data_IF_913785638540
#
_entry.id   IF_913785638540
#
_cell.length_a   1.000
_cell.length_b   1.000
_cell.length_c   1.000
_cell.angle_alpha   90.00
_cell.angle_beta   90.00
_cell.angle_gamma   90.00
#
_symmetry.space_group_name_H-M   'P 1'
#
loop_
_entity.id
_entity.type
_entity.pdbx_description
1 polymer ?
#
# COMPACT_ATOMS: atom_id res chain seq x y z
N UNK A 1 -30.76 -15.56 -18.41
CA UNK A 1 -30.08 -14.52 -17.51
C UNK A 1 -28.95 -14.51 -18.70
N UNK A 2 -29.01 -13.09 -19.22
CA UNK A 2 -27.81 -12.40 -19.82
C UNK A 2 -27.46 -11.50 -19.24
N UNK A 3 -26.55 -11.80 -18.01
CA UNK A 3 -26.08 -10.40 -17.19
C UNK A 3 -24.80 -10.45 -17.64
N UNK A 4 -24.48 -8.89 -17.99
CA UNK A 4 -23.12 -8.66 -17.71
C UNK A 4 -22.06 -8.97 -16.72
N UNK A 5 -21.27 -9.68 -17.04
CA UNK A 5 -20.28 -10.32 -15.51
C UNK A 5 -19.33 -9.18 -15.51
N UNK A 6 -18.59 -9.11 -14.46
CA UNK A 6 -17.14 -8.41 -14.35
C UNK A 6 -16.36 -9.09 -13.21
N UNK A 7 -15.56 -8.97 -13.66
CA UNK A 7 -14.54 -9.68 -13.02
C UNK A 7 -13.61 -9.11 -12.04
N UNK A 8 -13.52 -8.66 -10.82
CA UNK A 8 -12.82 -7.51 -10.02
C UNK A 8 -11.67 -7.63 -10.47
N UNK A 9 -10.82 -6.44 -10.46
CA UNK A 9 -9.38 -6.02 -10.03
C UNK A 9 -8.62 -6.44 -8.68
N UNK A 10 -8.00 -7.47 -8.67
CA UNK A 10 -7.06 -7.82 -7.78
C UNK A 10 -6.32 -6.79 -6.85
N UNK A 11 -6.54 -6.95 -5.65
CA UNK A 11 -5.63 -5.56 -5.06
C UNK A 11 -4.62 -7.13 -4.03
N UNK A 12 -3.26 -7.16 -4.45
CA UNK A 12 -2.77 -8.49 -3.98
C UNK A 12 -1.62 -7.46 -3.06
N UNK A 13 -1.69 -8.25 -1.91
CA UNK A 13 -0.67 -7.75 -0.88
C UNK A 13 0.55 -8.45 -0.93
N UNK A 14 1.43 -7.82 -1.09
CA UNK A 14 2.65 -8.63 -1.46
C UNK A 14 3.82 -7.83 -0.09
N UNK A 15 3.60 -6.50 0.69
CA UNK A 15 4.20 -6.52 1.96
C UNK A 15 3.33 -5.91 3.28
N UNK A 16 3.18 -7.06 4.14
CA UNK A 16 2.91 -7.15 5.45
C UNK A 16 3.46 -6.14 6.39
N UNK A 17 2.47 -4.95 7.43
CA UNK A 17 3.16 -4.40 8.33
C UNK A 17 2.20 -4.43 9.59
N UNK A 18 2.32 -3.54 10.64
CA UNK A 18 1.67 -3.44 11.58
C UNK A 18 1.56 -4.70 11.84
N UNK A 19 0.85 -5.33 12.70
CA UNK A 19 -0.11 -6.77 13.87
C UNK A 19 0.29 -7.60 12.75
N UNK A 20 0.35 -7.70 11.62
CA UNK A 20 1.06 -9.01 10.53
C UNK A 20 2.69 -9.06 10.61
N UNK A 21 3.27 -8.18 10.90
CA UNK A 21 4.41 -7.82 10.80
C UNK A 21 5.69 -7.27 11.86
N UNK A 22 5.99 -7.80 13.10
CA UNK A 22 6.83 -7.19 13.86
C UNK A 22 8.17 -6.69 13.43
N UNK A 23 8.11 -5.62 13.76
CA UNK A 23 9.35 -5.06 12.76
C UNK A 23 9.50 -4.49 11.59
N UNK A 24 8.52 -4.88 10.71
CA UNK A 24 8.56 -4.13 9.17
C UNK A 24 7.84 -3.21 9.20
N UNK A 25 6.73 -2.77 8.61
CA UNK A 25 6.03 -1.06 8.59
C UNK A 25 5.05 -0.99 9.48
N UNK A 26 4.56 0.17 9.72
CA UNK A 26 3.58 0.35 10.78
C UNK A 26 2.08 0.55 9.88
N UNK A 27 2.21 0.62 8.84
CA UNK A 27 0.96 0.30 7.69
C UNK A 27 1.33 -1.32 7.69
N UNK A 28 -0.29 -1.30 7.95
CA UNK A 28 -0.69 -3.15 8.13
C UNK A 28 -0.75 -3.63 6.20
N UNK A 29 -0.64 -3.05 5.44
CA UNK A 29 -0.63 -3.91 4.33
C UNK A 29 -0.69 -2.94 2.88
N UNK A 30 0.60 -3.36 2.21
CA UNK A 30 0.96 -2.61 0.74
C UNK A 30 0.74 -3.76 0.10
N UNK A 31 -0.11 -3.14 -1.36
CA UNK A 31 -1.10 -4.21 -2.11
C UNK A 31 -0.11 -3.66 -3.85
N UNK A 32 0.22 -4.39 -4.53
CA UNK A 32 0.31 -4.54 -6.23
C UNK A 32 -0.99 -4.81 -6.94
N UNK A 33 -1.74 -3.37 -7.25
CA UNK A 33 -3.09 -3.34 -8.30
C UNK A 33 -2.54 -3.20 -9.50
N UNK A 34 -2.61 -4.58 -10.19
CA UNK A 34 -2.82 -4.62 -11.45
C UNK A 34 -3.68 -4.45 -12.69
N UNK A 35 -4.13 -3.05 -11.95
CA UNK A 35 -5.80 -2.51 -13.15
C UNK A 35 -5.15 -2.33 -14.38
N UNK A 36 -4.16 -2.33 -15.05
CA UNK A 36 -3.72 -1.96 -16.57
C UNK A 36 -4.01 -2.86 -17.57
N UNK A 37 -4.39 -3.86 -17.05
CA UNK A 37 -4.61 -5.39 -18.08
C UNK A 37 -6.07 -5.75 -18.45
N UNK A 38 -6.16 -5.85 -19.65
CA UNK A 38 -7.57 -6.07 -20.59
C UNK A 38 -7.85 -7.61 -19.60
N UNK A 39 -7.37 -8.38 -19.24
CA UNK A 39 -7.52 -10.35 -19.09
C UNK A 39 -7.24 -10.22 -17.58
N UNK A 40 -8.09 -10.61 -16.89
CA UNK A 40 -7.99 -11.01 -15.33
C UNK A 40 -6.42 -12.30 -15.28
N UNK A 41 -6.57 -12.71 -16.01
CA UNK A 41 -5.44 -14.07 -15.94
C UNK A 41 -3.84 -13.33 -16.45
N UNK A 42 -3.93 -12.21 -17.21
CA UNK A 42 -2.52 -11.50 -17.32
C UNK A 42 -2.07 -10.79 -15.77
N UNK A 43 -3.36 -10.03 -15.54
CA UNK A 43 -3.02 -9.26 -13.99
C UNK A 43 -2.64 -10.16 -13.24
N UNK A 44 -2.92 -11.26 -12.91
CA UNK A 44 -2.59 -12.31 -12.14
C UNK A 44 -1.10 -12.76 -11.97
N UNK A 45 -0.54 -13.07 -13.62
CA UNK A 45 0.20 -13.58 -13.93
C UNK A 45 1.23 -12.37 -14.06
N UNK A 46 1.22 -11.38 -14.02
CA UNK A 46 1.82 -10.00 -13.74
C UNK A 46 2.23 -9.88 -12.18
N UNK A 47 0.93 -10.19 -11.82
CA UNK A 47 1.07 -10.28 -10.12
C UNK A 47 2.31 -11.28 -9.22
N UNK A 48 1.80 -12.03 -10.08
CA UNK A 48 3.77 -12.77 -9.70
C UNK A 48 4.43 -12.83 -9.66
N UNK A 49 5.12 -12.28 -11.37
CA UNK A 49 6.23 -11.61 -11.73
C UNK A 49 6.65 -10.66 -10.63
N UNK A 50 5.49 -10.07 -10.21
CA UNK A 50 6.15 -8.64 -9.82
C UNK A 50 6.14 -9.39 -8.31
N UNK A 51 5.78 -10.19 -7.67
CA UNK A 51 6.21 -10.72 -6.38
C UNK A 51 7.32 -11.54 -6.50
N UNK A 52 8.02 -12.24 -7.38
CA UNK A 52 8.96 -12.86 -7.68
C UNK A 52 10.18 -11.96 -7.41
N UNK A 53 9.61 -10.71 -8.43
CA UNK A 53 10.92 -9.23 -8.54
C UNK A 53 11.00 -8.84 -7.07
N UNK A 54 10.06 -8.35 -6.16
CA UNK A 54 10.06 -8.31 -5.06
C UNK A 54 10.87 -8.99 -3.81
N UNK A 55 10.95 -10.02 -4.49
CA UNK A 55 11.50 -11.18 -3.31
C UNK A 55 13.15 -11.10 -3.89
N UNK A 56 13.33 -11.30 -4.99
CA UNK A 56 14.67 -10.89 -5.59
C UNK A 56 15.53 -9.69 -4.68
N UNK A 57 14.08 -8.56 -5.33
CA UNK A 57 14.99 -7.31 -4.51
C UNK A 57 15.31 -7.18 -3.25
N UNK A 58 14.20 -7.69 -2.13
CA UNK A 58 14.63 -7.71 -0.62
C UNK A 58 15.66 -8.66 -0.48
N UNK A 59 16.14 -9.68 -0.70
CA UNK A 59 16.92 -10.67 -1.07
C UNK A 59 18.36 -9.94 -1.06
N UNK A 60 18.84 -9.13 -2.52
CA UNK A 60 19.59 -8.32 -2.73
C UNK A 60 19.90 -7.38 -1.96
N UNK A 61 18.82 -6.49 -1.52
CA UNK A 61 19.17 -5.97 -0.05
C UNK A 61 19.66 -6.51 1.09
N UNK A 62 19.50 -8.00 1.02
CA UNK A 62 19.71 -8.04 2.69
C UNK A 62 18.55 -8.35 3.56
N UNK A 63 17.37 -7.74 3.01
CA UNK A 63 15.75 -8.28 3.53
C UNK A 63 15.81 -9.11 3.84
N UNK A 64 14.46 -9.15 4.89
CA UNK A 64 13.89 -10.48 5.33
C UNK A 64 13.14 -11.06 4.40
N UNK A 65 12.80 -12.37 4.16
CA UNK A 65 11.52 -12.72 2.76
C UNK A 65 10.94 -13.81 3.02
N UNK A 66 10.89 -13.69 4.70
CA UNK A 66 9.48 -14.35 5.56
C UNK A 66 8.43 -14.01 5.01
N UNK A 67 7.57 -14.75 4.96
CA UNK A 67 6.20 -14.33 4.07
C UNK A 67 5.19 -13.94 5.41
N UNK A 68 4.33 -12.78 5.50
CA UNK A 68 3.49 -13.22 6.51
C UNK A 68 2.34 -14.22 6.32
N UNK A 69 0.98 -13.52 7.59
CA UNK A 69 -0.21 -14.62 7.53
C UNK A 69 -1.04 -14.54 5.92
N UNK A 70 -0.85 -13.52 5.17
CA UNK A 70 -1.24 -13.13 3.73
C UNK A 70 -0.03 -13.60 2.49
N UNK A 71 1.06 -13.92 2.85
CA UNK A 71 1.60 -14.42 1.84
C UNK A 71 2.78 -13.27 1.45
N UNK A 72 1.82 -12.02 1.57
CA UNK A 72 2.89 -10.78 1.15
C UNK A 72 4.73 -11.22 2.72
N UNK A 73 5.69 -10.63 1.73
CA UNK A 73 6.90 -10.41 2.68
C UNK A 73 6.91 -9.21 3.98
N UNK A 74 7.57 -9.59 4.68
CA UNK A 74 8.00 -8.47 5.95
C UNK A 74 9.20 -8.52 6.67
N UNK A 75 9.88 -7.40 5.09
CA UNK A 75 10.97 -6.69 5.13
C UNK A 75 10.94 -5.92 6.54
N UNK A 76 12.02 -6.06 7.47
CA UNK A 76 12.18 -4.92 8.34
C UNK A 76 12.71 -3.31 7.74
N UNK A 77 11.94 -2.29 7.77
CA UNK A 77 12.52 -1.14 6.81
C UNK A 77 12.26 0.11 7.88
N UNK A 78 13.18 0.76 7.26
CA UNK A 78 13.25 2.06 8.31
C UNK A 78 12.42 3.36 8.02
N UNK A 79 10.81 3.19 7.50
CA UNK A 79 10.29 3.65 6.88
C UNK A 79 8.89 3.09 6.42
N UNK A 80 7.18 3.53 6.06
CA UNK A 80 6.58 3.03 5.82
C UNK A 80 6.90 3.82 4.02
N UNK A 81 7.47 4.36 3.80
CA UNK A 81 7.94 5.40 2.61
C UNK A 81 8.55 4.57 1.90
N UNK A 82 9.41 3.74 2.37
CA UNK A 82 10.65 2.66 1.76
C UNK A 82 9.88 1.42 1.28
N UNK A 83 8.62 1.15 2.08
CA UNK A 83 7.83 -0.19 1.49
C UNK A 83 6.97 0.46 -0.16
N UNK A 84 6.73 1.53 -0.18
CA UNK A 84 6.46 2.34 -1.62
C UNK A 84 7.21 2.29 -2.90
N UNK A 85 8.36 2.73 -2.29
CA UNK A 85 9.95 2.58 -3.17
C UNK A 85 9.72 1.30 -4.01
N UNK A 86 9.86 0.28 -2.61
CA UNK A 86 10.40 -1.12 -3.24
C UNK A 86 9.25 -1.79 -3.82
N UNK A 87 8.14 -1.11 -3.96
CA UNK A 87 6.59 -1.63 -4.75
C UNK A 87 7.24 -1.37 -6.42
N UNK A 88 7.55 0.05 -6.28
CA UNK A 88 7.62 0.73 -7.38
C UNK A 88 9.26 -0.29 -8.58
N UNK A 89 10.11 -0.13 -7.50
CA UNK A 89 11.13 -0.99 -7.91
C UNK A 89 10.87 -2.26 -8.25
N UNK A 90 10.30 -3.12 -8.05
CA UNK A 90 10.12 -4.44 -7.62
C UNK A 90 8.63 -4.57 -9.50
N UNK A 91 7.73 -3.70 -9.35
CA UNK A 91 7.12 -3.48 -10.34
C UNK A 91 7.91 -2.87 -11.64
N UNK A 92 8.84 -2.43 -11.47
CA UNK A 92 10.04 -1.51 -12.83
C UNK A 92 10.51 -2.62 -13.16
N UNK A 93 11.28 -3.38 -12.28
CA UNK A 93 12.13 -4.57 -12.48
C UNK A 93 11.71 -6.00 -13.30
N UNK A 94 10.25 -6.15 -13.10
CA UNK A 94 9.40 -6.84 -13.46
C UNK A 94 9.14 -6.41 -15.10
N UNK A 95 9.41 -5.75 -15.59
CA UNK A 95 9.21 -4.92 -16.54
C UNK A 95 7.88 -4.71 -17.48
N UNK A 96 7.34 -3.79 -15.88
CA UNK A 96 5.98 -3.54 -16.18
C UNK A 96 5.96 -1.66 -15.79
N UNK A 97 5.34 -0.84 -16.00
CA UNK A 97 4.95 0.62 -16.06
C UNK A 97 4.08 0.45 -14.61
N UNK A 98 4.96 0.92 -13.80
CA UNK A 98 3.85 2.07 -12.78
C UNK A 98 3.04 3.29 -12.52
N UNK A 99 1.97 3.18 -12.23
CA UNK A 99 0.85 4.40 -12.52
C UNK A 99 0.41 3.77 -13.79
N UNK A 100 0.75 2.70 -14.76
CA UNK A 100 0.03 2.48 -16.06
C UNK A 100 -0.62 1.12 -15.87
N UNK A 101 0.35 0.01 -15.63
CA UNK A 101 0.06 -1.29 -15.37
C UNK A 101 -0.06 -2.18 -13.64
N UNK A 102 0.50 -1.30 -13.48
CA UNK A 102 0.50 -1.64 -11.83
C UNK A 102 -0.23 0.09 -10.85
N UNK A 103 -0.16 0.00 -10.16
CA UNK A 103 -0.73 1.24 -9.16
C UNK A 103 -0.54 0.23 -7.54
N UNK A 104 -0.74 0.72 -6.75
CA UNK A 104 -0.52 0.33 -4.91
C UNK A 104 -1.73 0.97 -4.57
N UNK A 105 -2.21 0.74 -3.73
CA UNK A 105 -3.24 0.61 -2.91
C UNK A 105 -2.29 0.02 -1.32
N UNK A 106 -2.98 0.72 -0.09
CA UNK A 106 -2.57 0.46 1.34
C UNK A 106 -3.63 0.46 2.01
N UNK A 107 -3.60 -0.67 3.05
CA UNK A 107 -4.68 -1.00 4.40
C UNK A 107 -3.37 -0.30 5.42
N UNK A 108 -4.23 0.93 5.75
CA UNK A 108 -3.41 1.23 7.19
C UNK A 108 -3.46 0.31 8.29
N UNK A 109 -4.92 0.36 8.70
CA UNK A 109 -5.62 -0.29 10.14
C UNK A 109 -5.23 1.11 10.82
N UNK A 110 -5.91 2.04 10.82
CA UNK A 110 -5.31 3.35 11.27
C UNK A 110 -6.03 3.39 13.20
N UNK A 111 -7.01 2.71 13.37
CA UNK A 111 -6.94 2.46 14.12
C UNK A 111 -5.85 1.60 15.33
N UNK A 112 -5.71 1.14 14.94
CA UNK A 112 -4.03 -0.13 15.58
C UNK A 112 -2.62 1.69 15.94
N UNK A 113 -3.09 2.18 14.89
CA UNK A 113 -2.18 3.62 15.49
C UNK A 113 -2.23 4.48 15.71
N UNK A 114 -3.33 4.86 16.17
CA UNK A 114 -3.97 5.85 17.47
C UNK A 114 -4.32 5.70 18.70
N UNK A 115 -3.31 6.70 19.12
CA UNK A 115 -3.57 7.00 20.70
C UNK A 115 -4.54 7.70 20.89
N UNK A 116 -5.57 7.52 21.76
CA UNK A 116 -6.74 7.74 22.46
C UNK A 116 -6.57 9.16 23.20
N UNK A 117 -5.31 9.17 24.37
CA UNK A 117 -5.02 9.74 25.18
C UNK A 117 -4.32 11.14 25.11
N UNK A 118 -3.84 11.20 24.08
CA UNK A 118 -2.80 11.91 22.84
C UNK A 118 -3.50 12.53 21.76
N UNK A 119 -4.24 11.64 20.99
CA UNK A 119 -4.91 11.69 20.17
C UNK A 119 -4.39 12.11 18.72
N UNK A 120 -2.99 11.74 18.45
CA UNK A 120 -2.23 11.20 17.79
C UNK A 120 -1.96 9.87 17.28
N UNK A 121 -1.19 10.06 16.49
CA UNK A 121 -1.14 8.69 15.09
C UNK A 121 0.57 8.04 15.22
N UNK A 122 0.98 7.04 15.73
CA UNK A 122 2.16 6.38 16.20
C UNK A 122 2.50 5.95 14.96
N UNK A 123 3.93 6.36 14.44
CA UNK A 123 4.68 6.03 13.56
C UNK A 123 6.09 5.75 14.01
N UNK A 124 6.07 4.64 14.21
CA UNK A 124 7.36 3.83 14.91
C UNK A 124 8.25 3.97 14.28
N UNK A 125 8.57 3.15 12.97
CA UNK A 125 9.28 3.69 11.88
C UNK A 125 10.06 4.83 11.66
N UNK A 126 8.96 6.08 11.65
CA UNK A 126 9.34 7.37 11.68
C UNK A 126 10.41 8.07 12.98
N UNK A 127 9.86 7.25 13.89
CA UNK A 127 10.28 7.54 15.18
C UNK A 127 9.22 8.72 15.63
N UNK A 128 8.13 8.69 15.51
CA UNK A 128 7.47 10.08 15.30
C UNK A 128 5.88 9.98 16.20
N UNK A 129 5.05 10.94 16.65
CA UNK A 129 3.52 10.80 17.07
C UNK A 129 3.33 12.07 16.15
N UNK A 130 2.38 12.08 15.19
CA UNK A 130 1.09 13.06 14.70
C UNK A 130 0.21 13.17 14.48
N UNK A 131 -0.74 14.30 14.63
CA UNK A 131 -2.09 14.45 14.70
C UNK A 131 -2.59 14.20 13.52
N UNK A 132 -4.37 14.25 13.18
CA UNK A 132 -4.84 13.78 12.06
C UNK A 132 -4.45 14.54 11.19
N UNK A 133 -4.17 16.14 11.29
CA UNK A 133 -3.90 16.96 10.02
C UNK A 133 -2.24 16.81 8.94
N UNK A 134 -1.71 16.22 10.08
CA UNK A 134 -0.52 16.06 9.71
C UNK A 134 0.14 14.43 9.16
N UNK A 135 -0.70 13.35 9.61
CA UNK A 135 -1.32 12.13 9.16
C UNK A 135 -1.58 12.17 7.82
N UNK A 136 -2.56 13.04 7.57
CA UNK A 136 -3.04 13.39 6.49
C UNK A 136 -2.64 13.73 5.08
N UNK A 137 -1.47 14.49 5.72
CA UNK A 137 -0.67 15.03 5.24
C UNK A 137 0.70 14.62 4.68
N UNK A 138 0.82 13.54 5.12
CA UNK A 138 1.51 12.03 4.44
C UNK A 138 1.41 11.69 3.65
N UNK A 139 -0.14 11.07 3.84
CA UNK A 139 -1.15 10.16 2.77
C UNK A 139 -0.92 10.91 1.21
N UNK A 140 -1.41 12.30 1.48
CA UNK A 140 -1.43 13.23 0.28
C UNK A 140 0.28 13.93 -0.57
N UNK A 141 0.71 13.17 0.36
CA UNK A 141 2.34 13.17 -0.51
C UNK A 141 2.50 12.00 -0.96
N UNK A 142 2.03 10.86 -0.16
CA UNK A 142 2.23 9.50 -0.97
C UNK A 142 1.37 9.58 -2.33
N UNK A 143 0.30 9.96 -2.26
CA UNK A 143 -0.92 10.28 -3.00
C UNK A 143 -0.17 11.04 -4.78
N UNK A 144 0.67 11.65 -4.44
CA UNK A 144 1.53 12.51 -5.21
C UNK A 144 2.77 12.25 -5.94
N UNK A 145 3.22 11.21 -5.12
CA UNK A 145 4.74 11.21 -5.79
C UNK A 145 4.56 9.50 -6.10
N UNK A 146 3.86 9.14 -5.16
CA UNK A 146 3.76 7.40 -6.17
C UNK A 146 2.13 6.76 -6.72
N UNK A 147 2.53 6.21 -7.81
CA UNK A 147 1.08 5.51 -7.77
C UNK A 147 0.13 5.17 -7.29
N UNK A 148 -0.33 5.65 -6.03
CA UNK A 148 -1.20 5.35 -4.70
C UNK A 148 -2.72 5.73 -5.75
N UNK A 149 -3.24 4.25 -5.64
CA UNK A 149 -4.71 4.25 -6.55
C UNK A 149 -5.44 3.41 -6.17
N UNK A 150 -6.13 3.84 -4.33
CA UNK A 150 -7.30 3.10 -3.81
C UNK A 150 -8.27 2.52 -4.97
N UNK A 151 -8.92 3.81 -5.63
CA UNK A 151 -9.70 3.85 -6.39
C UNK A 151 -9.89 5.62 -7.33
N UNK A 152 -9.34 5.74 -8.51
CA UNK A 152 -9.09 6.53 -9.20
C UNK A 152 -10.80 6.59 -10.18
N UNK A 153 -11.85 6.48 -9.36
CA UNK A 153 -12.99 7.43 -10.37
C UNK A 153 -13.56 8.26 -9.43
N UNK A 154 -13.17 9.27 -9.63
CA UNK A 154 -13.36 11.06 -8.87
C UNK A 154 -15.07 10.63 -8.70
N UNK A 155 -15.75 10.85 -7.83
CA UNK A 155 -16.22 11.75 -6.89
C UNK A 155 -15.63 12.39 -5.84
N UNK A 156 -14.42 13.72 -5.87
CA UNK A 156 -14.55 14.24 -4.69
C UNK A 156 -15.31 14.14 -3.30
N UNK A 157 -14.73 13.41 -2.30
CA UNK A 157 -14.64 13.19 -0.98
C UNK A 157 -14.46 14.91 -0.87
N UNK A 158 -14.99 16.08 -0.74
CA UNK A 158 -14.99 17.48 -0.32
C UNK A 158 -15.35 17.32 1.19
N UNK A 159 -13.73 17.02 2.13
CA UNK A 159 -14.15 16.79 3.64
C UNK A 159 -14.45 18.20 3.81
N UNK A 160 -15.86 18.87 3.75
CA UNK A 160 -16.06 19.99 4.07
C UNK A 160 -16.00 20.39 5.77
N UNK A 161 -15.18 20.95 6.05
CA UNK A 161 -14.85 21.53 7.56
C UNK A 161 -16.29 22.24 7.94
N UNK A 162 -17.08 21.58 8.16
CA UNK A 162 -17.97 22.99 9.12
C UNK A 162 -18.07 22.50 10.31
N UNK A 163 -16.96 23.45 10.71
CA UNK A 163 -17.05 24.10 12.43
C UNK A 163 -18.51 24.90 12.67
N UNK A 164 -19.32 24.46 13.52
CA UNK A 164 -20.47 25.26 13.99
C UNK A 164 -21.89 24.22 14.44
N UNK A 165 -21.71 23.98 15.96
CA UNK A 165 -22.20 24.71 17.18
C UNK A 165 -24.02 25.07 16.50
N UNK A 166 -24.88 24.54 16.96
CA UNK A 166 -26.01 24.67 18.00
C UNK A 166 -27.17 23.67 17.87
#
# INVERSE_FOLDING_TARGET
MEGKFIIPVPLLNIINGGEHAKNSTDIQEFMAVPAGFKKFRHAIQAGCEVYHSLYSLLASKGLGTTVGDEGGFAPSLGSNKEALELIVDAIEKAGYTPGKEFFIAIDTAATELFNSKDKTYNLKREGTSVKAEKFCSIYDSWVTDYPLNQYRRRPVLKMNGKNGAT
#
